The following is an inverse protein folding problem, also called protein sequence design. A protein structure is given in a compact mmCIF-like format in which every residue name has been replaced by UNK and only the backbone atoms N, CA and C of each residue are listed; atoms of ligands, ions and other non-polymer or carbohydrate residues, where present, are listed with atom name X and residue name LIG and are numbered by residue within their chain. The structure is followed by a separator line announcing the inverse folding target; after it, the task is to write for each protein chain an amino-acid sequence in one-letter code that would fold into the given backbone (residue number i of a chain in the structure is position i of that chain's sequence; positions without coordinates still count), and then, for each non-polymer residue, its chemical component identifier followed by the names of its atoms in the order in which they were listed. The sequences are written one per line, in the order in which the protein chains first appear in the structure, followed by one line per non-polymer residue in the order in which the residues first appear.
data_IF_975442552171
#
_entry.id   IF_975442552171
#
_cell.length_a   1.000
_cell.length_b   1.000
_cell.length_c   1.000
_cell.angle_alpha   90.00
_cell.angle_beta   90.00
_cell.angle_gamma   90.00
#
_symmetry.space_group_name_H-M   'P 1'
#
loop_
_entity.id
_entity.type
_entity.pdbx_description
1 polymer ?
#
# COMPACT_ATOMS: atom_id res chain seq x y z
N UNK A 1 21.68 37.13 -7.88
CA UNK A 1 20.46 36.34 -7.12
C UNK A 1 19.45 36.24 -8.69
N UNK A 2 19.00 37.46 -9.02
CA UNK A 2 17.57 36.70 -10.21
C UNK A 2 18.30 35.78 -11.10
N UNK A 3 20.00 36.03 -11.99
CA UNK A 3 20.36 34.86 -12.43
C UNK A 3 20.09 33.22 -11.94
N UNK A 4 20.49 33.43 -10.42
CA UNK A 4 20.63 31.99 -9.52
C UNK A 4 19.22 31.45 -9.54
N UNK A 5 18.07 32.18 -9.24
CA UNK A 5 16.90 32.03 -9.36
C UNK A 5 16.12 31.90 -10.64
N UNK A 6 16.30 32.12 -11.79
CA UNK A 6 15.93 32.31 -13.47
C UNK A 6 14.88 32.88 -13.10
N UNK A 7 15.28 34.62 -12.67
CA UNK A 7 13.94 35.23 -12.85
C UNK A 7 14.71 36.68 -13.14
N UNK A 8 16.07 36.51 -14.12
CA UNK A 8 16.30 37.73 -14.33
C UNK A 8 15.32 38.69 -15.78
N UNK A 9 14.83 37.53 -16.75
CA UNK A 9 13.91 37.79 -17.79
C UNK A 9 13.08 39.17 -17.54
N UNK A 10 12.63 38.77 -15.99
CA UNK A 10 11.41 39.26 -15.46
C UNK A 10 11.27 40.73 -14.91
N UNK A 11 12.84 41.39 -14.65
CA UNK A 11 13.27 42.40 -14.02
C UNK A 11 12.27 43.70 -14.08
N UNK A 12 12.05 43.82 -15.23
CA UNK A 12 11.21 45.03 -16.19
C UNK A 12 9.55 44.67 -16.04
N UNK A 13 9.06 43.69 -15.82
CA UNK A 13 7.72 43.01 -15.60
C UNK A 13 7.01 43.28 -14.00
N UNK A 14 6.18 44.07 -14.00
CA UNK A 14 4.94 43.74 -12.90
C UNK A 14 4.56 42.34 -12.31
N UNK A 15 4.75 42.32 -11.26
CA UNK A 15 4.24 41.02 -10.23
C UNK A 15 2.94 40.73 -10.47
N UNK A 16 2.20 41.31 -10.78
CA UNK A 16 0.84 41.31 -11.21
C UNK A 16 1.09 40.36 -12.78
N UNK A 17 1.68 40.73 -13.40
CA UNK A 17 2.11 40.20 -15.08
C UNK A 17 2.54 38.94 -14.69
N UNK A 18 3.28 38.20 -13.83
CA UNK A 18 3.80 37.00 -13.89
C UNK A 18 2.67 35.71 -13.24
N UNK A 19 3.16 34.47 -13.79
CA UNK A 19 2.22 33.50 -13.42
C UNK A 19 2.84 32.99 -11.81
N UNK A 20 2.02 31.98 -11.21
CA UNK A 20 2.29 31.81 -9.86
C UNK A 20 3.45 31.41 -9.68
N UNK A 21 4.08 30.55 -10.66
CA UNK A 21 5.40 29.48 -10.50
C UNK A 21 6.31 30.94 -10.80
N UNK A 22 6.49 31.98 -11.34
CA UNK A 22 7.00 32.90 -11.84
C UNK A 22 7.52 33.66 -10.62
N UNK A 23 6.37 34.37 -10.19
CA UNK A 23 5.68 35.18 -8.46
C UNK A 23 6.47 34.21 -7.71
N UNK A 24 6.43 32.86 -7.34
CA UNK A 24 7.29 31.93 -6.31
C UNK A 24 8.62 32.09 -6.58
N UNK A 25 9.48 31.83 -7.74
CA UNK A 25 10.48 32.41 -7.66
C UNK A 25 11.28 33.71 -7.55
N UNK A 26 10.12 34.53 -7.91
CA UNK A 26 10.80 36.19 -7.45
C UNK A 26 10.54 36.29 -5.60
N UNK A 27 9.45 36.23 -5.20
CA UNK A 27 9.34 35.83 -3.52
C UNK A 27 10.71 35.25 -3.29
N UNK A 28 11.07 34.09 -3.64
CA UNK A 28 12.42 33.05 -3.34
C UNK A 28 14.06 34.07 -3.87
N UNK A 29 13.57 35.15 -4.83
CA UNK A 29 15.23 35.48 -5.19
C UNK A 29 14.89 36.74 -4.30
N UNK A 30 13.82 37.49 -3.57
CA UNK A 30 13.93 38.81 -2.86
C UNK A 30 14.46 38.09 -1.54
N UNK A 31 13.86 36.75 -0.85
CA UNK A 31 14.33 36.30 0.47
C UNK A 31 15.76 36.22 0.53
N UNK A 32 16.67 35.65 -0.60
CA UNK A 32 17.78 35.51 -0.87
C UNK A 32 18.83 36.50 -1.42
N UNK A 33 18.02 37.88 -1.27
CA UNK A 33 18.82 38.78 -1.69
C UNK A 33 18.82 39.67 -0.28
N UNK A 34 18.24 38.94 0.92
CA UNK A 34 19.20 39.45 2.30
C UNK A 34 20.04 38.50 2.14
N UNK A 35 20.75 37.95 1.79
CA UNK A 35 21.72 36.61 2.24
C UNK A 35 21.74 35.78 3.37
N UNK A 36 20.56 35.52 3.52
CA UNK A 36 19.75 34.62 5.02
C UNK A 36 20.85 33.16 5.08
N UNK A 37 21.05 32.84 6.08
CA UNK A 37 22.07 31.91 6.73
C UNK A 37 21.04 30.42 6.83
N UNK A 38 19.54 31.33 7.29
CA UNK A 38 18.70 30.01 7.49
C UNK A 38 17.63 30.69 6.75
N UNK A 39 16.91 29.74 5.69
CA UNK A 39 15.54 30.06 5.03
C UNK A 39 14.51 29.09 5.48
N UNK A 40 13.24 30.00 5.68
CA UNK A 40 12.15 29.68 5.84
C UNK A 40 11.19 29.69 5.18
N UNK A 41 10.85 28.39 4.68
CA UNK A 41 9.44 28.62 3.42
C UNK A 41 8.66 27.89 3.96
N UNK A 42 6.94 28.47 3.84
CA UNK A 42 5.96 28.63 4.18
C UNK A 42 5.37 27.83 2.84
N UNK A 43 5.01 26.62 2.64
CA UNK A 43 4.68 26.27 1.37
C UNK A 43 4.86 26.56 0.15
N UNK A 44 6.22 26.59 -0.31
CA UNK A 44 6.73 26.79 -1.60
C UNK A 44 6.22 26.21 -2.75
N UNK A 45 5.89 25.19 -2.73
CA UNK A 45 5.15 24.53 -3.66
C UNK A 45 3.60 24.79 -3.52
N UNK A 46 2.70 25.42 -3.19
CA UNK A 46 1.13 25.50 -2.93
C UNK A 46 1.14 26.15 -4.19
N UNK A 47 -0.43 25.75 -4.99
CA UNK A 47 -1.03 25.91 -6.01
C UNK A 47 0.26 26.03 -7.40
N UNK A 48 1.24 25.29 -7.53
CA UNK A 48 2.03 24.95 -8.81
C UNK A 48 1.48 23.42 -8.71
N UNK A 49 1.62 23.42 -10.35
CA UNK A 49 1.73 21.96 -11.12
C UNK A 49 2.82 21.17 -11.02
N UNK A 50 2.57 20.00 -10.75
CA UNK A 50 3.48 18.87 -10.34
C UNK A 50 5.36 19.52 -11.01
N UNK A 51 5.22 19.81 -12.06
CA UNK A 51 6.71 20.26 -12.74
C UNK A 51 6.96 21.31 -11.92
N UNK A 52 6.59 22.23 -11.88
CA UNK A 52 7.35 23.66 -11.45
C UNK A 52 7.60 23.50 -9.59
N UNK A 53 6.35 22.86 -9.25
CA UNK A 53 7.12 22.09 -7.66
C UNK A 53 8.13 21.36 -7.24
N UNK A 54 8.52 20.47 -8.65
CA UNK A 54 10.27 20.05 -8.59
C UNK A 54 11.08 20.36 -8.67
N UNK A 55 10.30 21.45 -9.96
CA UNK A 55 11.46 22.52 -10.21
C UNK A 55 12.60 23.67 -9.29
N UNK A 56 10.97 24.12 -8.37
CA UNK A 56 11.39 24.83 -7.26
C UNK A 56 11.60 24.13 -6.21
N UNK A 57 11.57 23.21 -5.69
CA UNK A 57 12.20 22.30 -4.89
C UNK A 57 13.26 22.00 -4.97
N UNK A 58 14.20 21.53 -6.30
CA UNK A 58 15.30 21.21 -6.78
C UNK A 58 16.04 22.63 -6.92
N UNK A 59 15.46 23.97 -6.95
CA UNK A 59 16.22 24.96 -7.38
C UNK A 59 16.57 25.67 -6.00
N UNK A 60 15.38 25.35 -4.85
CA UNK A 60 16.12 25.43 -3.30
C UNK A 60 17.05 24.79 -2.93
N UNK A 61 17.13 23.18 -3.29
CA UNK A 61 18.12 22.27 -2.80
C UNK A 61 19.36 22.57 -3.21
N UNK A 62 19.74 22.97 -4.60
CA UNK A 62 20.90 23.77 -5.02
C UNK A 62 21.46 25.04 -4.57
N UNK A 63 20.58 25.92 -4.08
CA UNK A 63 21.17 27.16 -3.86
C UNK A 63 20.96 26.80 -2.31
N UNK A 64 20.78 26.25 -1.53
CA UNK A 64 21.00 25.45 -0.51
C UNK A 64 22.38 25.24 -0.08
N UNK A 65 22.39 24.69 -1.29
CA UNK A 65 23.91 24.01 -1.06
C UNK A 65 24.92 24.66 -1.81
N UNK A 66 25.41 25.42 -2.95
CA UNK A 66 26.07 26.23 -3.00
C UNK A 66 26.42 27.60 -2.41
N UNK A 67 25.27 28.07 -1.49
CA UNK A 67 25.77 28.99 -0.61
C UNK A 67 25.47 28.41 1.00
N UNK A 68 26.09 27.35 1.01
CA UNK A 68 25.83 26.54 2.54
C UNK A 68 24.93 26.95 3.45
N UNK A 69 23.74 27.12 3.09
CA UNK A 69 22.41 27.77 4.28
C UNK A 69 21.88 26.35 4.50
N UNK A 70 20.89 26.53 5.78
CA UNK A 70 19.83 25.82 6.45
C UNK A 70 18.60 26.30 5.54
N UNK A 71 17.71 25.22 5.31
CA UNK A 71 16.26 25.43 5.45
C UNK A 71 15.46 24.68 6.71
N UNK A 72 14.35 25.46 6.51
CA UNK A 72 12.80 25.07 6.75
C UNK A 72 11.84 24.87 6.37
N UNK A 73 11.39 24.39 5.78
CA UNK A 73 9.92 23.98 4.94
C UNK A 73 8.80 23.36 5.47
N UNK A 74 7.88 24.07 5.29
CA UNK A 74 6.61 23.44 5.39
C UNK A 74 5.85 23.15 4.75
N UNK A 75 5.82 21.54 4.03
CA UNK A 75 5.03 21.22 3.02
C UNK A 75 4.41 20.20 3.33
N UNK A 76 2.83 19.97 2.32
CA UNK A 76 2.03 19.52 2.40
C UNK A 76 2.11 18.12 1.61
N UNK A 77 2.79 17.73 1.01
CA UNK A 77 2.69 16.44 0.19
C UNK A 77 4.19 15.63 0.65
N UNK A 78 3.54 14.45 1.65
CA UNK A 78 4.94 13.70 2.65
C UNK A 78 5.67 13.03 1.17
N UNK A 79 5.54 12.70 0.28
CA UNK A 79 6.37 12.20 -0.69
C UNK A 79 7.45 13.64 -1.44
N UNK A 80 7.00 14.63 -1.58
CA UNK A 80 7.95 15.66 -1.56
C UNK A 80 8.91 15.80 -0.52
N UNK A 81 8.30 15.61 0.70
CA UNK A 81 8.90 16.02 1.89
C UNK A 81 10.16 14.75 2.05
N UNK A 82 10.09 13.66 1.80
CA UNK A 82 10.25 12.27 1.18
C UNK A 82 11.80 12.38 0.53
N UNK A 83 11.48 12.99 -0.47
CA UNK A 83 12.57 13.28 -1.86
C UNK A 83 13.63 14.30 -1.61
N UNK A 84 12.86 15.45 -0.83
CA UNK A 84 13.48 16.64 -1.28
C UNK A 84 14.47 16.96 0.28
N UNK A 85 13.91 16.61 1.76
CA UNK A 85 14.40 16.99 2.64
C UNK A 85 15.12 16.31 2.97
N UNK A 86 16.29 16.35 3.95
CA UNK A 86 17.39 15.39 4.67
C UNK A 86 16.94 14.87 5.92
N UNK A 87 15.95 15.72 5.89
CA UNK A 87 15.04 15.54 8.32
C UNK A 87 13.98 16.10 7.54
N UNK A 88 13.12 15.49 8.28
CA UNK A 88 11.29 15.52 8.40
C UNK A 88 11.21 15.95 10.20
N UNK A 89 10.36 16.59 10.16
CA UNK A 89 9.32 17.06 12.06
C UNK A 89 7.95 16.60 11.10
N UNK A 90 7.79 15.60 12.23
CA UNK A 90 6.55 15.35 11.75
C UNK A 90 5.91 16.15 13.72
N UNK A 91 4.63 16.83 13.44
CA UNK A 91 4.00 17.29 13.87
C UNK A 91 2.44 17.04 14.40
N UNK A 92 2.04 16.72 15.30
CA UNK A 92 0.75 16.52 15.76
C UNK A 92 0.23 17.63 16.89
N UNK A 93 -1.07 18.18 16.54
CA UNK A 93 -1.87 18.90 17.83
C UNK A 93 -0.57 20.16 18.31
N UNK A 94 0.46 20.75 17.12
CA UNK A 94 0.87 22.09 17.57
C UNK A 94 2.68 21.56 18.31
N UNK A 95 2.62 19.91 18.80
CA UNK A 95 4.12 19.88 19.46
C UNK A 95 4.94 18.56 18.05
N UNK A 96 5.82 18.38 18.57
CA UNK A 96 6.83 17.67 17.44
C UNK A 96 6.38 16.20 18.10
N UNK A 97 5.67 15.33 16.81
CA UNK A 97 5.52 14.11 17.22
C UNK A 97 6.88 12.97 16.97
N UNK A 98 7.71 13.62 15.97
CA UNK A 98 8.70 12.53 15.34
C UNK A 98 9.90 13.36 14.82
N UNK A 99 11.03 13.14 14.68
CA UNK A 99 12.08 13.76 13.85
C UNK A 99 13.05 13.25 13.45
N UNK A 100 13.94 12.89 12.84
CA UNK A 100 14.65 11.89 11.73
C UNK A 100 14.86 12.02 10.13
N UNK A 101 15.31 11.15 9.90
CA UNK A 101 15.36 11.03 8.66
C UNK A 101 14.18 10.55 7.94
N UNK A 102 13.96 11.23 6.50
CA UNK A 102 12.49 10.27 5.80
C UNK A 102 12.54 8.85 6.31
N UNK A 103 12.92 8.13 6.43
CA UNK A 103 12.32 6.84 6.08
C UNK A 103 12.52 6.09 7.61
N UNK A 104 12.43 6.93 9.15
CA UNK A 104 12.20 6.46 10.35
C UNK A 104 10.94 7.17 10.84
N UNK A 105 10.91 8.11 9.84
CA UNK A 105 9.99 9.42 10.40
C UNK A 105 8.40 8.79 9.75
N UNK A 106 8.62 8.80 8.65
CA UNK A 106 7.63 8.35 7.67
C UNK A 106 6.96 7.22 7.51
N UNK A 107 6.32 6.60 8.70
CA UNK A 107 6.27 5.19 8.69
C UNK A 107 4.58 5.14 8.49
N UNK A 108 4.07 4.21 8.42
CA UNK A 108 2.80 3.67 7.94
C UNK A 108 2.06 4.23 9.30
N UNK A 109 3.10 3.34 10.85
CA UNK A 109 2.33 4.23 12.13
C UNK A 109 2.46 5.41 12.36
N UNK A 110 3.49 5.85 11.86
CA UNK A 110 3.37 7.33 12.45
C UNK A 110 2.63 8.02 11.36
N UNK A 111 2.36 8.30 9.96
CA UNK A 111 1.22 8.23 9.38
C UNK A 111 -0.02 8.24 9.88
N UNK A 112 -0.44 6.86 10.14
CA UNK A 112 -1.95 6.22 10.94
C UNK A 112 -1.80 7.29 12.27
N UNK A 113 -1.15 7.30 12.98
CA UNK A 113 -1.21 8.22 14.09
C UNK A 113 -1.24 9.74 14.21
N UNK A 114 -0.76 10.00 13.24
CA UNK A 114 -0.82 11.42 13.10
C UNK A 114 -1.95 12.52 12.18
N UNK A 115 -2.18 11.55 11.02
CA UNK A 115 -3.28 11.77 10.06
C UNK A 115 -3.80 11.21 10.04
N UNK A 116 -4.42 10.32 10.52
CA UNK A 116 -5.07 9.30 10.64
C UNK A 116 -5.70 8.46 9.40
N UNK A 117 -4.60 8.33 8.48
CA UNK A 117 -5.11 7.77 7.35
C UNK A 117 -3.87 6.68 7.40
N UNK A 118 -4.69 5.23 7.00
CA UNK A 118 -3.86 3.96 6.11
C UNK A 118 -2.78 4.25 5.34
N UNK A 119 -1.64 3.77 5.25
CA UNK A 119 -1.04 3.89 4.06
C UNK A 119 -0.15 2.94 3.99
N UNK A 120 0.31 2.48 2.76
CA UNK A 120 1.29 1.72 2.59
C UNK A 120 2.70 2.56 2.32
N UNK A 121 3.71 2.41 2.72
CA UNK A 121 4.85 2.98 2.79
C UNK A 121 6.04 2.05 2.48
N UNK A 122 6.54 2.19 1.45
CA UNK A 122 8.02 1.65 0.79
C UNK A 122 9.04 2.45 0.37
N UNK A 123 10.52 2.24 0.18
CA UNK A 123 11.02 2.44 -0.08
C UNK A 123 11.37 2.57 -1.46
N UNK A 124 12.30 3.59 -2.07
CA UNK A 124 12.59 3.82 -3.17
C UNK A 124 14.02 3.30 -3.63
N UNK A 125 13.88 2.54 -4.66
CA UNK A 125 15.09 1.82 -4.65
C UNK A 125 16.22 1.89 -5.36
N UNK A 126 16.04 3.29 -5.96
CA UNK A 126 17.76 4.69 -6.43
C UNK A 126 17.41 5.39 -5.37
N UNK A 127 16.77 6.17 -4.66
CA UNK A 127 16.81 7.01 -3.61
C UNK A 127 16.76 6.65 -2.12
N UNK A 128 17.21 7.08 -1.21
CA UNK A 128 17.35 7.74 0.22
C UNK A 128 15.78 7.94 0.80
N UNK A 129 14.86 7.52 0.22
CA UNK A 129 13.91 8.02 0.16
C UNK A 129 12.48 6.89 0.15
N UNK A 130 11.11 7.19 0.78
CA UNK A 130 10.13 6.58 1.09
C UNK A 130 8.56 7.49 -0.23
N UNK A 131 8.38 6.36 -0.53
CA UNK A 131 6.99 6.92 -1.21
C UNK A 131 5.85 6.45 -0.42
N UNK A 132 4.90 7.32 -0.28
CA UNK A 132 3.87 6.83 0.31
C UNK A 132 2.45 6.55 -0.16
N UNK A 133 1.74 5.86 -0.43
CA UNK A 133 0.50 5.34 -1.34
C UNK A 133 -0.51 5.64 -0.20
N UNK A 134 -1.34 6.08 -0.22
CA UNK A 134 -2.69 6.23 0.60
C UNK A 134 -3.67 5.07 0.10
N UNK A 135 -4.11 4.47 1.27
CA UNK A 135 -5.19 3.66 0.77
C UNK A 135 -6.43 4.26 1.09
N UNK A 136 -7.48 3.87 0.48
CA UNK A 136 -8.76 4.99 0.23
C UNK A 136 -9.38 3.79 1.38
N UNK A 137 -10.03 5.17 2.36
CA UNK A 137 -10.98 4.76 3.58
C UNK A 137 -12.35 4.39 2.72
N UNK A 138 -12.65 2.73 2.44
CA UNK A 138 -13.82 2.64 2.89
C UNK A 138 -14.83 3.11 4.01
N UNK A 139 -15.34 3.85 3.86
CA UNK A 139 -16.57 4.56 5.23
C UNK A 139 -17.26 3.59 4.97
N UNK A 140 -17.71 2.33 6.11
CA UNK A 140 -18.30 1.52 6.35
C UNK A 140 -18.27 1.54 7.73
N UNK A 141 -19.44 1.31 8.56
CA UNK A 141 -19.41 1.19 9.92
C UNK A 141 -20.70 -0.43 9.95
N UNK A 142 -19.20 -1.18 9.50
CA UNK A 142 -19.66 -2.48 10.12
C UNK A 142 -19.15 -2.72 11.44
N UNK A 143 -20.18 -3.29 12.06
CA UNK A 143 -19.91 -3.88 13.65
C UNK A 143 -18.68 -5.18 13.27
N UNK A 144 -17.82 -5.27 14.41
CA UNK A 144 -16.59 -6.25 14.23
C UNK A 144 -17.29 -7.62 14.16
N UNK A 145 -17.19 -8.30 12.72
CA UNK A 145 -17.70 -9.96 12.87
C UNK A 145 -16.86 -10.52 13.37
N UNK A 146 -17.27 -10.99 13.91
CA UNK A 146 -15.84 -12.30 15.06
C UNK A 146 -15.60 -13.60 13.99
N UNK A 147 -15.81 -13.53 13.19
CA UNK A 147 -15.46 -14.62 12.32
C UNK A 147 -13.91 -14.56 11.20
N UNK A 148 -13.17 -15.54 11.34
CA UNK A 148 -11.47 -16.09 11.19
C UNK A 148 -11.92 -15.96 9.51
N UNK A 149 -10.81 -15.40 8.92
CA UNK A 149 -11.37 -16.04 7.20
C UNK A 149 -9.68 -16.16 6.91
N UNK A 150 -9.06 -17.19 6.57
CA UNK A 150 -8.00 -17.75 6.02
C UNK A 150 -8.10 -17.79 3.82
N UNK A 151 -7.15 -16.69 3.77
CA UNK A 151 -6.86 -16.23 2.64
C UNK A 151 -5.62 -17.42 2.00
N UNK A 152 -6.03 -18.77 0.88
CA UNK A 152 -5.28 -18.70 0.10
C UNK A 152 -4.50 -18.22 -1.15
N UNK A 153 -3.60 -17.39 -1.35
CA UNK A 153 -3.03 -16.44 -2.19
C UNK A 153 -1.79 -17.03 -2.82
N UNK A 154 -1.41 -15.73 -3.63
CA UNK A 154 0.29 -15.73 -4.17
C UNK A 154 -0.06 -15.03 -5.80
N UNK A 155 1.46 -14.54 -5.81
CA UNK A 155 1.19 -13.98 -7.15
C UNK A 155 0.58 -12.47 -7.34
N UNK A 156 0.84 -11.42 -6.31
CA UNK A 156 0.05 -10.67 -5.72
C UNK A 156 -2.08 -10.62 -6.38
N UNK A 157 -2.01 -11.94 -6.35
CA UNK A 157 -3.64 -11.52 -6.37
C UNK A 157 -4.57 -11.91 -4.91
N UNK A 158 -3.73 -11.54 -3.97
CA UNK A 158 -4.69 -12.05 -2.73
C UNK A 158 -4.68 -10.53 -2.07
N UNK A 159 -3.50 -9.26 -2.17
CA UNK A 159 -3.35 -8.00 -1.72
C UNK A 159 -4.85 -7.17 -1.55
N UNK A 160 -5.34 -7.36 -3.04
CA UNK A 160 -6.74 -6.29 -2.53
C UNK A 160 -7.77 -7.21 -1.49
N UNK A 161 -7.68 -8.51 -1.68
CA UNK A 161 -8.99 -9.18 -0.74
C UNK A 161 -8.51 -9.10 0.58
N UNK A 162 -6.67 -9.10 1.07
CA UNK A 162 -6.55 -9.05 2.36
C UNK A 162 -6.99 -7.84 2.98
N UNK A 163 -6.28 -6.53 2.16
CA UNK A 163 -6.89 -5.28 2.31
C UNK A 163 -8.14 -4.85 2.37
N UNK A 164 -9.24 -5.66 1.70
CA UNK A 164 -10.48 -5.47 2.08
C UNK A 164 -11.05 -5.59 3.67
N UNK A 165 -10.63 -7.56 3.65
CA UNK A 165 -11.21 -7.85 4.95
C UNK A 165 -10.62 -7.80 6.54
N UNK A 166 -9.54 -7.46 6.11
CA UNK A 166 -8.76 -7.03 7.28
C UNK A 166 -9.32 -6.60 8.51
N UNK A 167 -9.89 -4.83 8.01
CA UNK A 167 -10.63 -4.59 8.57
C UNK A 167 -11.89 -4.52 9.08
N UNK A 168 -12.16 -5.54 9.01
CA UNK A 168 -13.63 -6.26 9.55
C UNK A 168 -13.58 -7.43 10.04
N UNK A 169 -12.73 -8.21 9.68
CA UNK A 169 -12.71 -9.30 9.65
C UNK A 169 -11.31 -10.19 10.89
N UNK A 170 -10.76 -11.18 11.33
CA UNK A 170 -9.56 -11.34 11.89
C UNK A 170 -9.19 -12.52 11.01
N UNK A 171 -7.75 -11.75 9.76
CA UNK A 171 -7.48 -12.73 8.67
C UNK A 171 -5.92 -13.04 8.91
N UNK A 172 -5.79 -14.21 8.06
CA UNK A 172 -4.58 -15.18 8.30
C UNK A 172 -4.46 -15.37 6.57
N UNK A 173 -3.66 -15.48 6.50
CA UNK A 173 -2.92 -15.79 4.93
C UNK A 173 -1.68 -16.92 4.45
N UNK A 174 -1.83 -17.79 3.52
CA UNK A 174 -0.23 -18.76 3.68
C UNK A 174 -1.51 -19.70 2.64
N UNK A 175 -0.11 -20.33 1.59
CA UNK A 175 1.33 -20.27 1.97
C UNK A 175 1.72 -19.08 0.65
N UNK A 176 2.49 -18.10 0.87
CA UNK A 176 2.89 -17.11 -0.07
C UNK A 176 4.07 -17.12 0.07
N UNK A 177 5.12 -16.70 -1.15
CA UNK A 177 6.12 -16.53 -1.34
C UNK A 177 6.82 -15.39 -0.42
N UNK A 178 7.57 -15.34 0.14
CA UNK A 178 8.60 -14.18 0.71
C UNK A 178 8.48 -12.74 -0.33
N UNK A 179 8.95 -12.93 -1.30
CA UNK A 179 9.29 -11.94 -2.80
C UNK A 179 7.92 -11.75 -2.77
N UNK A 180 6.51 -11.76 -2.67
CA UNK A 180 5.39 -11.57 -3.30
C UNK A 180 4.89 -10.73 -2.71
N UNK A 181 4.09 -9.60 -3.52
CA UNK A 181 3.49 -8.69 -3.34
C UNK A 181 2.09 -9.23 -2.08
N UNK A 182 2.16 -10.17 -2.05
CA UNK A 182 0.92 -10.23 -1.29
C UNK A 182 1.38 -10.10 0.27
N UNK A 183 2.88 -10.91 -0.05
CA UNK A 183 3.38 -11.24 1.42
C UNK A 183 4.31 -9.59 2.21
N UNK A 184 4.22 -8.38 0.97
CA UNK A 184 4.24 -7.38 1.45
C UNK A 184 3.31 -6.48 2.24
N UNK A 185 1.85 -7.17 1.47
CA UNK A 185 0.58 -6.44 2.46
C UNK A 185 0.43 -7.22 3.60
N UNK A 186 0.68 -8.53 3.61
CA UNK A 186 0.30 -9.23 4.91
C UNK A 186 1.78 -8.61 6.66
N UNK A 187 2.92 -8.75 5.79
CA UNK A 187 3.53 -7.78 6.70
C UNK A 187 3.08 -6.00 6.98
N UNK A 188 2.95 -5.38 6.19
CA UNK A 188 2.72 -4.35 6.36
C UNK A 188 1.25 -4.27 7.03
N UNK A 189 0.39 -4.99 6.84
CA UNK A 189 -1.14 -4.65 7.84
C UNK A 189 -0.80 -5.57 9.45
N UNK A 190 0.59 -6.25 9.13
CA UNK A 190 0.46 -7.25 10.66
C UNK A 190 -0.36 -8.50 10.61
N UNK A 191 -0.66 -8.91 9.06
CA UNK A 191 -1.57 -9.90 8.96
C UNK A 191 -0.23 -11.29 9.80
N UNK A 192 -1.54 -12.30 10.35
CA UNK A 192 -1.01 -13.78 10.13
C UNK A 192 -0.83 -14.37 9.10
N UNK A 193 0.87 -14.77 8.72
CA UNK A 193 0.74 -15.23 7.24
C UNK A 193 1.77 -16.19 7.30
N UNK A 194 1.73 -17.46 7.02
CA UNK A 194 2.85 -18.81 6.12
C UNK A 194 3.94 -18.27 5.08
N UNK A 195 5.03 -17.95 5.41
CA UNK A 195 5.65 -17.35 4.16
C UNK A 195 6.38 -18.38 3.96
N UNK A 196 7.08 -18.70 2.55
CA UNK A 196 7.60 -19.46 1.78
C UNK A 196 8.80 -19.13 0.91
N UNK A 197 9.97 -20.08 1.56
CA UNK A 197 11.55 -19.39 0.80
C UNK A 197 11.36 -18.70 -0.56
N UNK A 198 11.85 -18.08 -1.76
CA UNK A 198 11.94 -17.81 -2.73
C UNK A 198 12.55 -18.86 -3.67
N UNK A 199 11.71 -18.68 -4.67
CA UNK A 199 11.50 -19.97 -5.94
C UNK A 199 11.43 -21.51 -5.32
N UNK A 200 11.26 -21.72 -4.11
CA UNK A 200 10.47 -23.15 -3.19
C UNK A 200 9.31 -23.70 -3.58
N UNK A 201 9.24 -24.74 -3.71
CA UNK A 201 8.17 -25.75 -3.54
C UNK A 201 7.89 -25.61 -2.14
N UNK A 202 6.21 -25.25 -2.04
CA UNK A 202 5.92 -25.20 -0.79
C UNK A 202 6.03 -26.71 0.12
N UNK A 203 6.80 -26.72 1.41
CA UNK A 203 7.57 -27.57 2.27
C UNK A 203 6.23 -27.86 2.83
N UNK A 204 6.52 -29.30 3.53
CA UNK A 204 5.71 -29.97 3.97
C UNK A 204 5.32 -29.52 5.17
N UNK A 205 6.01 -28.79 5.91
CA UNK A 205 6.19 -28.04 7.19
C UNK A 205 5.08 -26.58 7.04
N UNK A 206 5.32 -26.27 5.55
CA UNK A 206 4.33 -24.83 5.58
C UNK A 206 3.02 -25.57 5.48
N UNK A 207 3.01 -26.43 4.72
CA UNK A 207 1.54 -26.95 4.01
C UNK A 207 1.00 -27.27 5.25
N UNK A 208 1.38 -28.35 6.45
CA UNK A 208 1.03 -28.55 7.63
C UNK A 208 0.64 -27.48 8.03
N UNK A 209 1.37 -26.13 8.42
CA UNK A 209 0.87 -24.91 9.42
C UNK A 209 -0.38 -24.39 8.58
N UNK A 210 -0.65 -24.57 7.27
CA UNK A 210 -1.71 -24.28 6.77
C UNK A 210 -2.91 -24.29 7.04
N UNK A 211 -2.83 -25.65 6.84
CA UNK A 211 -4.50 -26.77 7.11
C UNK A 211 -4.51 -26.49 8.83
N UNK A 212 -3.44 -26.15 9.38
CA UNK A 212 -4.01 -25.68 10.93
C UNK A 212 -4.23 -24.32 10.47
N UNK A 213 -3.93 -23.29 10.14
CA UNK A 213 -4.58 -21.98 10.12
C UNK A 213 -6.20 -22.17 9.57
N UNK A 214 -6.34 -23.03 8.65
CA UNK A 214 -7.43 -23.20 7.71
C UNK A 214 -8.91 -24.36 8.57
N UNK A 215 -7.90 -25.12 9.79
CA UNK A 215 -8.89 -26.05 10.43
C UNK A 215 -9.64 -24.65 11.72
N UNK A 216 -8.97 -23.47 11.94
CA UNK A 216 -8.58 -22.82 12.98
C UNK A 216 -9.77 -21.36 12.68
N UNK A 217 -9.88 -21.21 11.43
CA UNK A 217 -10.98 -20.18 10.43
C UNK A 217 -12.56 -20.37 10.08
N UNK A 218 -13.18 -19.80 10.13
CA UNK A 218 -14.48 -20.24 9.33
C UNK A 218 -15.05 -20.08 8.06
N UNK A 219 -13.89 -19.48 7.41
CA UNK A 219 -14.12 -19.14 6.12
C UNK A 219 -12.72 -18.94 5.68
N UNK A 220 -12.60 -19.39 4.76
CA UNK A 220 -11.74 -20.13 3.39
C UNK A 220 -11.67 -19.14 2.57
N UNK A 221 -10.72 -18.64 1.71
CA UNK A 221 -11.04 -17.83 0.18
C UNK A 221 -10.36 -18.09 -0.47
N UNK A 222 -9.65 -18.59 -1.90
CA UNK A 222 -8.61 -18.85 -2.53
C UNK A 222 -8.77 -17.75 -4.03
N UNK A 223 -7.69 -17.07 -3.72
CA UNK A 223 -7.60 -16.05 -4.89
C UNK A 223 -7.17 -16.66 -5.93
N UNK A 224 -7.64 -16.04 -6.99
CA UNK A 224 -7.02 -16.13 -8.84
C UNK A 224 -5.65 -16.68 -9.13
N UNK A 225 -4.93 -17.53 -7.98
CA UNK A 225 -3.73 -17.74 -8.28
C UNK A 225 -2.61 -18.13 -9.41
N UNK A 226 -1.62 -18.34 -9.99
CA UNK A 226 -1.38 -19.05 -11.03
C UNK A 226 -0.29 -20.69 -10.30
N UNK A 227 -1.21 -21.43 -10.54
CA UNK A 227 -0.63 -23.08 -10.18
C UNK A 227 0.45 -23.50 -10.95
N UNK A 228 1.25 -23.70 -10.36
CA UNK A 228 2.60 -24.70 -10.72
C UNK A 228 2.92 -25.93 -9.86
N UNK A 229 3.72 -27.01 -10.20
CA UNK A 229 3.76 -28.21 -9.24
C UNK A 229 4.73 -27.59 -7.88
N UNK A 230 5.19 -26.57 -8.01
CA UNK A 230 5.63 -26.12 -6.31
C UNK A 230 4.67 -25.62 -5.50
N UNK A 231 3.58 -24.87 -6.15
CA UNK A 231 2.08 -24.12 -5.27
C UNK A 231 1.09 -25.21 -5.26
N UNK A 232 1.35 -25.95 -6.26
CA UNK A 232 -0.02 -26.70 -6.46
C UNK A 232 -0.92 -27.25 -4.86
N UNK A 233 0.16 -27.46 -4.14
CA UNK A 233 -0.20 -27.86 -2.87
C UNK A 233 -1.57 -26.88 -1.71
N UNK A 234 -1.19 -25.26 -2.54
CA UNK A 234 -2.30 -24.68 -2.12
C UNK A 234 -3.62 -25.31 -2.64
N UNK A 235 -3.37 -25.41 -3.91
CA UNK A 235 -5.15 -26.02 -4.04
C UNK A 235 -5.73 -26.82 -3.28
N UNK A 236 -4.68 -28.32 -2.60
CA UNK A 236 -5.08 -29.10 -2.31
C UNK A 236 -5.56 -28.69 -1.17
N UNK A 237 -4.98 -27.93 -0.36
CA UNK A 237 -5.10 -26.90 0.96
C UNK A 237 -6.59 -26.15 0.61
N UNK A 238 -7.23 -25.74 -0.25
CA UNK A 238 -8.15 -25.16 -0.46
C UNK A 238 -10.09 -26.34 -0.91
N UNK A 239 -8.97 -27.70 -0.82
CA UNK A 239 -9.85 -28.81 -1.19
C UNK A 239 -9.90 -29.34 0.23
N UNK A 240 -8.84 -29.61 0.99
CA UNK A 240 -8.80 -29.88 2.12
C UNK A 240 -10.38 -28.88 2.86
N UNK A 241 -10.13 -27.43 2.93
CA UNK A 241 -11.22 -26.77 3.62
C UNK A 241 -12.85 -26.94 3.08
N UNK A 242 -13.13 -27.35 1.66
CA UNK A 242 -13.98 -27.76 1.23
C UNK A 242 -14.34 -29.06 2.00
N UNK A 243 -13.53 -30.36 1.80
CA UNK A 243 -13.58 -31.42 2.35
C UNK A 243 -14.35 -31.09 4.21
N UNK A 244 -13.55 -30.59 4.34
CA UNK A 244 -13.59 -29.89 6.14
C UNK A 244 -15.43 -29.40 6.58
N UNK A 245 -16.01 -28.81 5.08
CA UNK A 245 -17.46 -28.13 5.11
C UNK A 245 -17.05 -26.77 5.75
N UNK A 246 -16.32 -25.95 5.45
CA UNK A 246 -15.69 -24.86 5.64
C UNK A 246 -16.30 -24.04 4.87
N UNK A 247 -17.05 -22.65 4.79
CA UNK A 247 -17.67 -21.92 3.87
C UNK A 247 -16.12 -21.46 2.98
N UNK A 248 -16.82 -21.82 1.45
CA UNK A 248 -15.83 -21.51 0.67
C UNK A 248 -15.45 -20.73 -0.53
N UNK A 249 -15.06 -19.85 -0.62
CA UNK A 249 -15.17 -18.46 -1.48
C UNK A 249 -13.75 -18.47 -2.36
N UNK A 250 -14.36 -19.01 -3.98
CA UNK A 250 -13.26 -19.19 -5.22
C UNK A 250 -13.40 -17.61 -5.94
N UNK A 251 -12.28 -16.97 -5.97
CA UNK A 251 -12.34 -15.66 -6.40
C UNK A 251 -12.02 -15.88 -8.16
N UNK A 252 -12.72 -16.02 -9.17
CA UNK A 252 -12.21 -16.48 -10.60
C UNK A 252 -12.59 -15.70 -11.41
N UNK A 253 -11.37 -14.47 -11.50
CA UNK A 253 -11.47 -13.74 -12.46
C UNK A 253 -10.01 -13.63 -13.84
N UNK A 254 -9.83 -15.05 -13.66
CA UNK A 254 -9.56 -15.43 -14.88
C UNK A 254 -9.70 -16.69 -15.48
N UNK A 255 -9.69 -17.33 -16.51
CA UNK A 255 -9.97 -18.67 -17.01
C UNK A 255 -8.42 -19.33 -16.26
N UNK A 256 -8.83 -20.37 -15.56
CA UNK A 256 -7.95 -21.70 -14.84
C UNK A 256 -7.14 -22.09 -15.97
N UNK A 257 -7.28 -21.94 -17.69
CA UNK A 257 -6.27 -23.04 -18.52
C UNK A 257 -4.90 -21.32 -18.58
N UNK A 258 -5.27 -20.61 -18.58
CA UNK A 258 -4.29 -19.15 -18.43
C UNK A 258 -3.67 -19.77 -17.59
N UNK A 259 -3.26 -19.75 -15.98
CA UNK A 259 -2.59 -19.47 -15.11
C UNK A 259 -2.61 -21.43 -14.45
N UNK A 260 -2.63 -22.36 -15.38
CA UNK A 260 -1.58 -23.80 -14.88
C UNK A 260 -0.81 -23.84 -15.66
N UNK A 261 0.47 -24.36 -15.13
CA UNK A 261 1.69 -24.67 -15.48
C UNK A 261 1.66 -25.93 -14.61
N UNK A 262 0.73 -26.58 -14.45
CA UNK A 262 0.78 -28.03 -13.75
C UNK A 262 0.36 -29.16 -15.13
N UNK A 263 0.40 -29.28 -16.09
CA UNK A 263 -0.12 -30.22 -16.75
C UNK A 263 -1.21 -30.58 -16.75
N UNK A 264 -2.30 -29.45 -16.81
CA UNK A 264 -3.96 -30.06 -16.37
C UNK A 264 -4.32 -30.58 -14.88
N UNK A 265 -3.35 -30.98 -13.82
CA UNK A 265 -4.00 -31.15 -12.73
C UNK A 265 -4.50 -30.03 -11.68
N UNK A 266 -4.25 -28.74 -11.80
CA UNK A 266 -5.22 -27.57 -11.52
C UNK A 266 -6.20 -27.01 -12.13
N UNK A 267 -6.45 -27.06 -13.62
CA UNK A 267 -7.35 -26.96 -14.15
C UNK A 267 -8.91 -28.41 -13.63
N UNK A 268 -8.37 -29.61 -13.38
CA UNK A 268 -9.50 -30.69 -13.01
C UNK A 268 -9.85 -30.53 -11.80
N UNK A 269 -8.65 -30.25 -10.54
CA UNK A 269 -9.16 -29.89 -9.48
C UNK A 269 -10.02 -28.73 -8.93
N UNK A 270 -9.28 -27.73 -9.75
CA UNK A 270 -10.05 -26.20 -9.70
C UNK A 270 -11.63 -26.12 -10.00
N UNK A 271 -12.26 -26.77 -11.16
CA UNK A 271 -13.42 -27.24 -11.85
C UNK A 271 -14.31 -27.71 -11.11
N UNK A 272 -13.46 -28.60 -10.38
CA UNK A 272 -14.24 -29.72 -9.41
C UNK A 272 -14.89 -29.03 -8.19
N UNK A 273 -13.91 -28.26 -7.61
CA UNK A 273 -13.73 -27.24 -6.48
C UNK A 273 -14.90 -26.19 -6.71
N UNK A 274 -15.03 -25.65 -7.54
CA UNK A 274 -15.89 -24.71 -8.32
C UNK A 274 -17.38 -25.03 -7.81
N UNK A 275 -17.84 -26.15 -7.88
CA UNK A 275 -18.77 -26.66 -8.59
C UNK A 275 -19.03 -26.70 -6.64
N UNK A 276 -18.24 -26.94 -6.00
CA UNK A 276 -18.53 -26.86 -4.56
C UNK A 276 -18.79 -25.84 -3.48
N UNK A 277 -18.03 -24.82 -3.96
CA UNK A 277 -17.69 -23.45 -3.24
C UNK A 277 -18.34 -22.34 -3.55
N UNK A 278 -18.43 -20.94 -3.31
CA UNK A 278 -19.00 -20.10 -3.89
C UNK A 278 -18.16 -19.24 -4.87
N UNK A 279 -18.61 -18.98 -5.97
CA UNK A 279 -17.40 -18.84 -6.40
C UNK A 279 -18.01 -16.66 -7.44
N UNK A 280 -17.06 -16.06 -7.17
CA UNK A 280 -17.55 -14.69 -7.39
C UNK A 280 -15.61 -14.03 -8.87
N UNK A 281 -16.28 -13.24 -9.42
CA UNK A 281 -15.72 -12.78 -10.19
C UNK A 281 -14.81 -11.30 -10.02
N UNK A 282 -13.88 -10.87 -10.75
CA UNK A 282 -13.18 -9.53 -10.24
C UNK A 282 -13.58 -8.64 -9.78
N UNK A 283 -14.76 -8.39 -10.32
CA UNK A 283 -15.80 -6.94 -10.18
C UNK A 283 -16.82 -7.11 -8.92
N UNK A 284 -16.79 -8.50 -8.28
CA UNK A 284 -17.57 -8.52 -7.14
C UNK A 284 -16.87 -8.49 -5.98
N UNK A 285 -15.19 -8.56 -6.38
CA UNK A 285 -14.33 -8.51 -5.24
C UNK A 285 -14.41 -7.20 -4.17
N UNK A 286 -14.83 -6.30 -5.04
CA UNK A 286 -14.91 -5.15 -3.94
C UNK A 286 -16.29 -5.18 -2.60
N UNK A 287 -17.16 -6.10 -2.89
CA UNK A 287 -18.49 -6.70 -2.54
C UNK A 287 -17.97 -8.19 -1.04
N UNK A 288 -16.55 -8.33 -1.45
CA UNK A 288 -16.86 -9.71 -0.72
C UNK A 288 -17.20 -9.88 0.46
N UNK A 289 -17.11 -8.42 1.61
CA UNK A 289 -17.41 -8.20 2.80
C UNK A 289 -18.44 -8.49 2.74
N UNK A 290 -19.57 -7.41 2.26
CA UNK A 290 -21.26 -7.96 1.92
C UNK A 290 -21.54 -9.02 1.62
N UNK A 291 -21.17 -9.65 0.73
CA UNK A 291 -21.35 -11.29 0.43
C UNK A 291 -21.01 -11.92 1.80
N UNK A 292 -19.85 -11.80 2.35
CA UNK A 292 -19.73 -13.06 3.30
C UNK A 292 -20.79 -12.51 4.40
N UNK A 293 -21.14 -10.77 5.06
CA UNK A 293 -22.01 -10.79 5.67
C UNK A 293 -23.20 -11.57 5.20
N UNK A 294 -24.01 -11.02 4.24
CA UNK A 294 -25.18 -11.95 3.78
C UNK A 294 -25.33 -13.04 3.97
N UNK A 295 -23.93 -13.99 3.62
CA UNK A 295 -24.40 -15.64 3.68
C UNK A 295 -24.06 -15.87 5.17
N UNK A 296 -23.23 -15.46 6.30
CA UNK A 296 -23.40 -16.02 7.10
C UNK A 296 -24.60 -15.49 8.10
N UNK A 297 -24.68 -14.53 7.45
CA UNK A 297 -26.40 -13.80 8.18
C UNK A 297 -27.45 -14.82 8.17
N UNK A 298 -27.80 -15.56 6.84
CA UNK A 298 -28.73 -16.41 6.21
C UNK A 298 -27.95 -17.65 7.03
N UNK A 299 -27.19 -17.99 7.65
CA UNK A 299 -27.17 -19.33 8.23
C UNK A 299 -27.83 -18.88 9.66
N UNK A 300 -27.58 -17.96 10.34
CA UNK A 300 -27.89 -17.98 11.84
C UNK A 300 -29.48 -17.78 11.76
N UNK A 301 -29.96 -17.09 11.07
CA UNK A 301 -31.90 -17.57 10.98
C UNK A 301 -32.26 -18.91 10.53
N UNK A 302 -31.67 -19.91 9.85
CA UNK A 302 -31.97 -21.17 10.25
C UNK A 302 -31.79 -21.95 11.53
N UNK A 303 -31.33 -21.82 12.12
CA UNK A 303 -30.81 -22.69 13.35
C UNK A 303 -31.86 -22.14 14.49
#
# INVERSE_FOLDING_TARGET
VMRATNTLEFADRFITELSGGEKQRVILARALAQQPKILLLDEPTSHLDISYQIEMLNLIKRLIKEKNMGALSALHDPNLASQFCDKIILMKDGKIYDFGAPKDVLTSKNLKEVFNIDVIVKEHPVYNSVYILPLSKVNRDYTSFNKRIHIICGGGTGSKIIYLLHRQFEVSAGVINILDSDADVCNELGIDAIFEAPFSPISEENYRKNLFMIDASDIVIISSLPFGEGNLSNLKAFEYAVNRGKMTIMVDDSPIETRDFTGGKAISLWNRLKEMSITIGNDEVENLPEIIYERVGATQTRG
#
